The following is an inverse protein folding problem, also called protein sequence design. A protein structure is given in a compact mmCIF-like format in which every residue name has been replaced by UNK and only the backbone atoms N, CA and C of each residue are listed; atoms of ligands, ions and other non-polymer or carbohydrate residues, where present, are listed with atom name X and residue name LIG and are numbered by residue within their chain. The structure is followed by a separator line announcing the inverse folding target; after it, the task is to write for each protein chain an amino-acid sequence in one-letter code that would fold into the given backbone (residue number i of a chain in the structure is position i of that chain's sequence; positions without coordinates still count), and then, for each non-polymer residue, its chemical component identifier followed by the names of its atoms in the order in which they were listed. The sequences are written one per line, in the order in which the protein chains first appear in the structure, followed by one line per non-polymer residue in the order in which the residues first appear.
data_IF_858447236658
#
_entry.id   IF_858447236658
#
_cell.length_a   1.000
_cell.length_b   1.000
_cell.length_c   1.000
_cell.angle_alpha   90.00
_cell.angle_beta   90.00
_cell.angle_gamma   90.00
#
_symmetry.space_group_name_H-M   'P 1'
#
loop_
_entity.id
_entity.type
_entity.pdbx_description
1 polymer ?
#
# COMPACT_ATOMS: atom_id res chain seq x y z
N UNK A 1 1.91 -19.85 9.81
CA UNK A 1 3.42 -20.11 9.13
C UNK A 1 3.49 -21.33 8.79
N UNK A 2 3.54 -22.26 8.04
CA UNK A 2 4.40 -23.05 7.47
C UNK A 2 5.84 -22.89 7.17
N UNK A 3 6.45 -23.34 7.78
CA UNK A 3 7.83 -23.87 8.04
C UNK A 3 8.29 -23.47 6.55
N UNK A 4 8.52 -22.82 6.12
CA UNK A 4 9.74 -22.32 4.08
C UNK A 4 10.90 -23.64 4.20
N UNK A 5 10.95 -24.67 3.35
CA UNK A 5 11.68 -25.47 3.38
C UNK A 5 12.91 -24.87 2.15
N UNK A 6 14.33 -25.07 2.00
CA UNK A 6 15.10 -24.53 1.48
C UNK A 6 15.01 -25.25 -0.05
N UNK A 7 14.89 -24.29 -0.76
CA UNK A 7 14.67 -24.49 -2.06
C UNK A 7 15.76 -25.22 -3.03
N UNK A 8 15.74 -25.92 -3.69
CA UNK A 8 17.02 -26.71 -4.67
C UNK A 8 18.13 -25.72 -4.99
N UNK A 9 17.42 -24.74 -5.60
CA UNK A 9 17.92 -24.00 -6.41
C UNK A 9 18.80 -22.71 -5.62
N UNK A 10 18.70 -22.50 -4.68
CA UNK A 10 19.48 -21.68 -3.73
C UNK A 10 20.34 -21.45 -3.73
N UNK A 11 20.94 -20.11 -4.28
CA UNK A 11 22.04 -19.03 -4.90
C UNK A 11 22.65 -19.08 -3.66
N UNK A 12 22.46 -18.41 -2.89
CA UNK A 12 22.45 -17.70 -1.77
C UNK A 12 21.89 -18.05 0.26
N UNK A 13 22.56 -18.31 0.72
CA UNK A 13 22.14 -18.91 1.97
C UNK A 13 22.65 -18.59 3.56
N UNK A 14 22.28 -18.13 4.18
CA UNK A 14 21.68 -17.32 5.35
C UNK A 14 21.88 -18.61 6.74
N UNK A 15 22.42 -19.11 6.83
CA UNK A 15 22.34 -20.23 8.12
C UNK A 15 22.39 -19.97 9.51
N UNK A 16 21.19 -20.97 9.66
CA UNK A 16 21.25 -20.65 11.76
C UNK A 16 21.95 -20.19 12.36
N UNK A 17 21.27 -19.34 13.27
CA UNK A 17 22.79 -18.91 14.54
C UNK A 17 23.29 -17.87 14.34
N UNK A 18 23.70 -17.70 12.84
CA UNK A 18 24.32 -16.43 12.42
C UNK A 18 23.71 -14.95 12.40
N UNK A 19 24.47 -14.00 12.09
CA UNK A 19 24.34 -12.47 11.90
C UNK A 19 25.13 -12.45 10.75
N UNK A 20 24.75 -11.81 9.48
CA UNK A 20 25.42 -11.74 8.52
C UNK A 20 25.48 -9.96 8.07
N UNK A 21 26.29 -9.58 8.27
CA UNK A 21 26.37 -7.78 7.97
C UNK A 21 26.38 -7.76 6.39
N UNK A 22 25.52 -7.93 5.72
CA UNK A 22 25.52 -7.52 4.55
C UNK A 22 26.12 -6.50 3.56
N UNK A 23 25.76 -5.14 4.53
CA UNK A 23 25.43 -3.63 3.72
C UNK A 23 24.26 -3.55 2.82
N UNK A 24 24.77 -3.88 1.18
CA UNK A 24 23.79 -3.86 0.07
C UNK A 24 23.73 -5.17 -0.35
N UNK A 25 23.12 -6.08 -0.41
CA UNK A 25 23.08 -7.17 -0.57
C UNK A 25 22.41 -6.93 -2.22
N UNK A 26 23.01 -6.81 -3.40
CA UNK A 26 22.98 -6.92 -4.56
C UNK A 26 22.88 -7.97 -4.98
N UNK A 27 21.06 -8.16 -5.68
CA UNK A 27 20.72 -9.51 -6.79
C UNK A 27 21.01 -9.21 -7.64
N UNK A 28 21.25 -10.67 -8.59
CA UNK A 28 21.12 -10.73 -10.13
C UNK A 28 20.33 -11.48 -10.31
N UNK A 29 19.82 -11.89 -11.65
CA UNK A 29 19.19 -12.73 -12.25
C UNK A 29 18.96 -14.01 -11.98
N UNK A 30 18.06 -14.86 -11.37
CA UNK A 30 18.09 -16.26 -11.45
C UNK A 30 18.65 -16.64 -9.49
N UNK A 31 18.41 -15.50 -9.03
CA UNK A 31 19.33 -15.76 -7.42
C UNK A 31 17.97 -15.88 -6.63
N UNK A 32 17.91 -16.92 -6.18
CA UNK A 32 17.00 -17.61 -4.75
C UNK A 32 17.97 -17.68 -3.83
N UNK A 33 17.54 -16.73 -2.72
CA UNK A 33 17.96 -16.39 -1.46
C UNK A 33 17.34 -17.02 -0.45
N UNK A 34 17.73 -18.17 0.45
CA UNK A 34 17.08 -18.78 1.56
C UNK A 34 17.42 -18.07 2.94
N UNK A 35 16.37 -18.23 3.62
CA UNK A 35 17.63 -16.89 5.08
C UNK A 35 16.91 -18.29 6.46
N UNK A 36 17.71 -18.70 6.61
CA UNK A 36 17.08 -20.05 7.70
C UNK A 36 16.61 -19.21 8.69
N UNK A 37 15.39 -20.40 9.56
CA UNK A 37 15.28 -19.64 10.83
C UNK A 37 15.96 -19.59 11.75
N UNK A 38 16.37 -18.33 12.59
CA UNK A 38 17.77 -18.58 13.51
C UNK A 38 18.42 -17.28 12.58
N UNK A 39 18.38 -17.16 11.25
CA UNK A 39 19.42 -16.34 10.66
C UNK A 39 18.88 -14.97 10.91
N UNK A 40 19.84 -13.99 11.09
CA UNK A 40 19.87 -12.70 10.78
C UNK A 40 20.66 -11.90 10.03
N UNK A 41 20.24 -11.44 8.83
CA UNK A 41 20.91 -10.37 7.57
C UNK A 41 20.68 -9.22 7.82
N UNK A 42 22.07 -8.48 8.31
CA UNK A 42 21.59 -6.90 8.24
C UNK A 42 22.07 -5.91 7.49
N UNK A 43 21.33 -5.05 6.72
CA UNK A 43 21.41 -4.85 5.59
C UNK A 43 20.35 -4.30 4.94
N UNK A 44 20.40 -4.24 3.59
CA UNK A 44 19.41 -3.85 2.81
C UNK A 44 19.47 -4.69 1.52
N UNK A 45 18.35 -5.05 0.53
CA UNK A 45 18.52 -5.95 -0.19
C UNK A 45 18.16 -5.22 -1.26
N UNK A 46 18.63 -4.95 -2.72
CA UNK A 46 18.78 -4.15 -4.13
C UNK A 46 18.40 -5.32 -5.45
N UNK A 47 17.65 -5.03 -6.31
CA UNK A 47 17.78 -5.94 -7.20
C UNK A 47 17.44 -4.24 -8.70
N UNK A 48 17.64 -4.84 -9.66
CA UNK A 48 17.93 -4.16 -11.25
C UNK A 48 17.74 -4.36 -11.65
N UNK A 49 17.13 -4.22 -12.88
CA UNK A 49 17.29 -5.04 -14.24
C UNK A 49 17.46 -6.75 -13.88
N UNK A 50 16.21 -7.24 -13.21
CA UNK A 50 16.79 -9.08 -12.63
C UNK A 50 15.24 -9.50 -13.03
N UNK A 51 15.95 -10.92 -13.60
CA UNK A 51 14.62 -11.78 -13.92
C UNK A 51 14.61 -12.87 -12.99
N UNK A 52 13.54 -13.33 -12.46
CA UNK A 52 13.67 -14.59 -11.92
C UNK A 52 14.15 -14.53 -10.15
N UNK A 53 13.79 -13.52 -9.47
CA UNK A 53 14.33 -13.73 -8.05
C UNK A 53 13.73 -14.00 -7.16
N UNK A 54 13.93 -14.51 -5.96
CA UNK A 54 13.40 -15.15 -5.30
C UNK A 54 14.41 -15.31 -3.46
N UNK A 55 13.20 -13.96 -2.09
CA UNK A 55 13.89 -14.69 -0.95
C UNK A 55 12.86 -14.94 -0.38
N UNK A 56 13.53 -16.43 -0.02
CA UNK A 56 12.63 -17.27 0.72
C UNK A 56 13.12 -17.72 2.22
N UNK A 57 12.12 -18.09 3.23
CA UNK A 57 12.80 -18.30 3.97
C UNK A 57 12.37 -18.21 5.26
N UNK A 58 12.64 -18.52 6.87
CA UNK A 58 12.02 -18.07 8.04
C UNK A 58 13.28 -17.14 9.62
N UNK A 59 13.94 -16.44 8.20
CA UNK A 59 14.94 -15.72 8.98
C UNK A 59 14.93 -14.17 9.40
N UNK A 60 15.33 -13.51 9.51
CA UNK A 60 15.06 -12.11 9.59
C UNK A 60 15.92 -10.69 8.31
N UNK A 61 15.48 -9.97 7.91
CA UNK A 61 16.00 -9.54 7.57
C UNK A 61 16.02 -7.66 8.18
N UNK A 62 17.53 -7.16 8.96
CA UNK A 62 17.56 -6.17 10.08
C UNK A 62 17.95 -4.97 9.51
N UNK A 63 17.27 -3.78 8.67
CA UNK A 63 17.64 -3.05 8.89
C UNK A 63 18.15 -1.57 9.96
N UNK A 64 18.26 -2.26 10.95
CA UNK A 64 18.24 -1.06 12.77
C UNK A 64 19.66 -0.80 12.50
N UNK A 65 20.18 -1.30 11.47
CA UNK A 65 21.96 -0.10 11.85
C UNK A 65 22.02 0.47 10.17
N UNK A 66 21.85 0.71 9.62
CA UNK A 66 21.40 1.00 7.91
C UNK A 66 20.76 2.55 8.28
N UNK A 67 21.76 3.26 7.93
CA UNK A 67 21.29 4.85 7.52
C UNK A 67 20.84 5.08 6.18
N UNK A 68 19.87 5.98 5.77
CA UNK A 68 19.59 6.33 4.64
C UNK A 68 21.00 6.66 3.74
N UNK A 69 21.45 5.83 3.10
CA UNK A 69 22.48 5.99 2.11
C UNK A 69 22.60 7.28 0.79
N UNK A 70 23.69 7.71 0.71
CA UNK A 70 23.57 8.57 -0.66
C UNK A 70 23.50 7.85 -2.03
N UNK A 71 23.50 6.74 -1.95
CA UNK A 71 22.85 5.63 -3.51
C UNK A 71 21.20 5.52 -3.69
N UNK A 72 21.08 5.32 -4.81
CA UNK A 72 19.84 4.90 -5.34
C UNK A 72 19.43 2.78 -4.63
N UNK A 73 20.69 2.34 -4.34
CA UNK A 73 20.62 0.93 -4.46
C UNK A 73 19.97 0.37 -3.14
N UNK A 74 20.72 1.34 -1.78
CA UNK A 74 20.23 1.30 -0.65
C UNK A 74 19.26 2.40 0.10
N UNK A 75 18.28 3.19 -0.72
CA UNK A 75 17.34 3.92 -0.03
C UNK A 75 16.13 3.20 0.62
N UNK A 76 15.68 2.43 -0.21
CA UNK A 76 14.64 1.76 0.55
C UNK A 76 15.09 0.44 0.67
N UNK A 77 14.52 -0.40 1.74
CA UNK A 77 15.27 -1.59 2.37
C UNK A 77 14.85 -2.79 1.28
N UNK A 78 14.02 -3.32 0.99
CA UNK A 78 13.99 -4.55 0.15
C UNK A 78 12.99 -4.14 -1.19
N UNK A 79 14.09 -3.34 -2.59
CA UNK A 79 13.93 -2.70 -2.99
C UNK A 79 14.10 -3.74 -4.97
N UNK A 80 13.36 -3.93 -5.34
CA UNK A 80 13.56 -4.28 -6.84
C UNK A 80 12.94 -3.51 -7.63
N UNK A 81 14.04 -3.01 -8.36
CA UNK A 81 13.43 -2.53 -10.06
C UNK A 81 13.83 -2.53 -10.88
N UNK A 82 12.49 -2.29 -11.88
CA UNK A 82 12.77 -3.27 -13.38
C UNK A 82 12.89 -4.80 -13.14
N UNK A 83 12.37 -5.19 -12.14
CA UNK A 83 12.61 -7.00 -12.21
C UNK A 83 11.24 -7.58 -12.65
N UNK A 84 11.65 -8.69 -12.92
CA UNK A 84 10.18 -9.50 -13.43
C UNK A 84 10.64 -10.70 -12.75
N UNK A 85 9.31 -11.64 -12.80
CA UNK A 85 9.27 -12.46 -11.94
C UNK A 85 9.79 -12.30 -10.29
N UNK A 86 9.74 -11.78 -9.24
CA UNK A 86 9.47 -11.42 -8.01
C UNK A 86 9.30 -11.81 -7.30
N UNK A 87 9.62 -12.84 -6.40
CA UNK A 87 9.46 -13.81 -5.21
C UNK A 87 9.83 -13.23 -4.01
N UNK A 88 9.15 -12.96 -2.76
CA UNK A 88 9.34 -12.29 -1.26
C UNK A 88 8.26 -13.58 -0.48
N UNK A 89 9.05 -14.70 -0.33
CA UNK A 89 8.00 -15.61 0.95
C UNK A 89 8.67 -15.50 2.44
N UNK A 90 7.98 -15.51 3.52
CA UNK A 90 7.99 -16.12 4.42
C UNK A 90 9.16 -15.19 5.45
N UNK A 91 9.71 -14.61 5.28
CA UNK A 91 10.82 -14.37 6.66
C UNK A 91 10.02 -13.11 7.13
N UNK A 92 11.11 -12.35 8.04
CA UNK A 92 10.80 -11.34 8.59
C UNK A 92 12.27 -10.19 8.22
N UNK A 93 10.71 -8.81 7.83
CA UNK A 93 11.93 -7.23 7.53
C UNK A 93 11.71 -6.43 8.90
N UNK A 94 12.64 -6.52 9.42
CA UNK A 94 12.25 -5.43 10.41
C UNK A 94 13.13 -3.93 10.38
N UNK A 95 13.15 -2.71 10.26
CA UNK A 95 13.88 -2.05 11.34
C UNK A 95 14.38 -0.87 9.71
N UNK A 96 14.14 -1.04 8.28
CA UNK A 96 14.50 -0.35 7.71
C UNK A 96 14.65 1.09 7.60
N UNK A 97 15.74 1.36 6.85
CA UNK A 97 16.16 2.68 7.23
C UNK A 97 14.47 3.64 5.90
N UNK A 98 14.17 3.40 5.22
CA UNK A 98 12.73 3.85 4.23
C UNK A 98 11.85 3.00 3.96
N UNK A 99 11.07 2.94 3.11
CA UNK A 99 10.31 2.06 2.63
C UNK A 99 10.70 0.60 2.85
N UNK A 100 9.67 -0.18 3.50
CA UNK A 100 9.94 -1.52 3.67
C UNK A 100 10.63 -2.27 2.09
N UNK A 101 9.26 -2.76 1.87
CA UNK A 101 9.34 -3.41 0.33
C UNK A 101 8.62 -2.60 -0.96
N UNK A 102 9.21 -2.81 -1.54
CA UNK A 102 9.25 -1.86 -2.88
C UNK A 102 9.78 -2.09 -4.40
N UNK A 103 8.39 -3.49 -4.70
CA UNK A 103 8.29 -3.12 -6.33
C UNK A 103 8.38 -2.23 -6.92
N UNK A 104 9.29 -1.87 -7.79
CA UNK A 104 9.30 -0.69 -8.67
C UNK A 104 9.12 -0.93 -9.77
N UNK A 105 8.14 -0.65 -10.95
CA UNK A 105 8.35 -0.70 -12.01
C UNK A 105 8.36 -2.39 -12.64
N UNK A 106 8.35 -3.42 -11.83
CA UNK A 106 8.45 -4.50 -11.98
C UNK A 106 6.94 -4.93 -12.20
N UNK A 107 7.15 -6.16 -12.96
CA UNK A 107 5.73 -7.21 -13.37
C UNK A 107 6.24 -8.71 -12.50
N UNK A 108 5.15 -9.15 -12.39
CA UNK A 108 4.60 -10.58 -11.52
C UNK A 108 5.57 -10.90 -10.57
N UNK A 109 4.95 -9.82 -9.60
CA UNK A 109 5.45 -9.97 -7.92
C UNK A 109 4.53 -10.46 -6.95
N UNK A 110 5.26 -12.08 -6.04
CA UNK A 110 4.21 -12.06 -5.43
C UNK A 110 5.04 -11.80 -3.93
N UNK A 111 4.30 -11.39 -2.70
CA UNK A 111 4.59 -10.65 -1.64
C UNK A 111 3.47 -11.93 -0.76
N UNK A 112 4.03 -12.99 0.07
CA UNK A 112 3.90 -14.18 0.89
C UNK A 112 4.14 -14.14 1.68
N UNK A 113 2.82 -14.70 3.00
CA UNK A 113 3.60 -14.67 4.24
C UNK A 113 4.97 -13.97 4.98
N UNK A 114 4.55 -13.18 4.98
CA UNK A 114 5.70 -12.36 5.70
C UNK A 114 5.20 -11.33 7.07
N UNK A 115 5.88 -11.25 7.52
CA UNK A 115 6.02 -9.99 8.97
C UNK A 115 7.21 -8.99 8.31
N UNK A 116 6.06 -7.69 8.24
CA UNK A 116 6.83 -6.78 8.13
C UNK A 116 6.98 -5.29 9.27
N UNK A 117 7.89 -4.74 9.96
CA UNK A 117 7.62 -3.88 10.96
C UNK A 117 8.30 -2.73 11.17
N UNK A 118 8.00 -1.36 10.77
CA UNK A 118 8.94 -0.51 10.58
C UNK A 118 8.33 0.32 12.14
N UNK A 119 9.15 1.54 12.33
CA UNK A 119 9.68 1.84 13.59
C UNK A 119 9.73 3.49 13.49
N UNK A 120 9.97 3.84 11.86
CA UNK A 120 10.18 5.22 11.45
C UNK A 120 9.12 5.94 10.45
N UNK A 121 9.16 7.41 10.94
CA UNK A 121 8.51 7.89 10.36
C UNK A 121 8.05 7.59 9.12
N UNK A 122 8.93 7.27 8.11
CA UNK A 122 8.84 7.08 6.30
C UNK A 122 8.96 5.50 6.56
N UNK A 123 8.36 4.90 7.32
CA UNK A 123 8.31 3.50 7.25
C UNK A 123 7.48 2.53 7.35
N UNK A 124 7.03 2.94 5.64
CA UNK A 124 5.63 2.17 4.73
C UNK A 124 6.01 0.66 5.01
N UNK A 125 4.93 0.03 4.77
CA UNK A 125 4.95 -1.48 4.75
C UNK A 125 5.77 -2.10 3.30
N UNK A 126 4.50 -2.15 2.38
CA UNK A 126 4.86 -2.30 1.11
C UNK A 126 3.68 -1.34 0.04
N UNK A 127 5.53 -0.79 -0.74
CA UNK A 127 5.07 -0.10 -1.82
C UNK A 127 4.79 -0.08 -3.18
N UNK A 128 3.81 -0.75 -3.82
CA UNK A 128 3.64 -1.44 -5.26
C UNK A 128 3.73 0.48 -6.09
N UNK A 129 4.75 -0.05 -6.38
CA UNK A 129 5.64 1.49 -7.52
C UNK A 129 5.54 1.30 -8.50
N UNK A 130 4.46 1.98 -9.73
CA UNK A 130 4.56 1.51 -10.91
C UNK A 130 4.49 0.24 -11.68
N UNK A 131 4.16 -0.84 -10.71
CA UNK A 131 4.55 -2.26 -11.12
C UNK A 131 2.96 -2.73 -11.55
N UNK A 132 2.95 -3.73 -12.14
CA UNK A 132 1.80 -4.79 -12.72
C UNK A 132 1.80 -6.36 -12.43
N UNK A 133 0.49 -6.69 -12.02
CA UNK A 133 0.52 -7.97 -12.07
C UNK A 133 1.49 -8.46 -10.19
N UNK A 134 0.44 -7.71 -9.32
CA UNK A 134 1.17 -8.22 -7.85
C UNK A 134 0.30 -8.55 -6.92
N UNK A 135 0.83 -9.76 -6.47
CA UNK A 135 -0.30 -10.10 -5.24
C UNK A 135 0.50 -9.99 -4.28
N UNK A 136 0.04 -9.65 -3.07
CA UNK A 136 0.14 -9.32 -1.64
C UNK A 136 -0.47 -10.36 -0.97
N UNK A 137 -0.06 -10.97 -0.09
CA UNK A 137 -1.03 -12.26 0.53
C UNK A 137 -0.35 -12.90 1.79
N UNK A 138 -1.21 -13.23 2.58
CA UNK A 138 -1.07 -13.53 4.15
C UNK A 138 -0.22 -13.13 4.76
N UNK A 139 0.02 -11.62 4.94
CA UNK A 139 1.19 -10.74 5.48
C UNK A 139 0.78 -10.29 6.83
N UNK A 140 1.86 -10.26 7.90
CA UNK A 140 1.07 -9.42 9.20
C UNK A 140 2.19 -7.95 8.46
N UNK A 141 1.73 -7.00 8.64
CA UNK A 141 1.84 -5.23 8.26
C UNK A 141 1.97 -4.29 9.37
N UNK A 142 2.93 -3.76 10.23
CA UNK A 142 2.55 -3.00 11.38
C UNK A 142 4.09 -2.11 10.83
N UNK A 143 3.51 -1.22 10.27
CA UNK A 143 4.26 0.38 9.87
C UNK A 143 3.81 1.20 10.74
N UNK A 144 4.71 2.47 10.69
CA UNK A 144 4.38 3.78 10.90
C UNK A 144 3.91 4.70 10.28
N UNK A 145 4.19 4.84 9.00
CA UNK A 145 3.60 5.18 7.36
C UNK A 145 2.69 3.96 6.90
N UNK A 146 2.24 4.61 5.56
CA UNK A 146 1.55 3.83 5.09
C UNK A 146 1.77 2.22 5.06
N UNK A 147 0.66 0.90 4.81
CA UNK A 147 1.21 -0.07 5.40
C UNK A 147 1.16 -0.87 4.18
N UNK A 148 0.06 -0.65 3.29
CA UNK A 148 0.12 -1.09 1.76
C UNK A 148 -0.29 0.28 1.10
N UNK A 149 1.17 0.28 -0.18
CA UNK A 149 0.52 2.02 -0.58
C UNK A 149 0.82 0.90 -2.01
N UNK A 150 0.06 1.81 -2.73
CA UNK A 150 0.35 1.93 -4.42
C UNK A 150 0.41 3.47 -4.87
N UNK A 151 1.80 3.40 -5.60
CA UNK A 151 2.29 4.80 -6.59
C UNK A 151 2.12 4.58 -7.73
N UNK A 152 2.22 5.23 -8.82
CA UNK A 152 2.55 5.62 -9.98
C UNK A 152 3.40 6.82 -10.51
N UNK A 153 4.83 6.87 -10.03
CA UNK A 153 5.50 7.83 -9.79
C UNK A 153 7.12 7.76 -10.84
N UNK A 154 7.46 8.85 -10.62
CA UNK A 154 8.88 9.04 -11.04
C UNK A 154 9.95 8.79 -9.73
N UNK A 155 10.66 7.82 -9.62
CA UNK A 155 12.05 7.64 -8.65
C UNK A 155 13.04 7.95 -9.15
N UNK A 156 13.95 8.76 -8.09
CA UNK A 156 15.36 9.20 -8.37
C UNK A 156 15.28 10.16 -9.60
N UNK A 157 14.48 10.71 -10.14
CA UNK A 157 14.94 11.78 -11.89
C UNK A 157 14.81 10.64 -12.36
N UNK A 158 14.19 9.43 -12.55
CA UNK A 158 13.98 8.42 -13.69
C UNK A 158 12.54 8.33 -13.50
N UNK A 159 12.04 9.24 -15.40
CA UNK A 159 11.12 9.44 -15.60
C UNK A 159 10.35 8.03 -16.11
N UNK A 160 11.17 7.00 -16.74
CA UNK A 160 11.10 5.83 -17.28
C UNK A 160 10.21 4.91 -15.98
N UNK A 161 10.07 5.17 -14.69
CA UNK A 161 9.67 4.83 -13.64
C UNK A 161 7.74 4.83 -13.87
N UNK A 162 7.48 5.97 -14.16
CA UNK A 162 5.96 6.39 -14.38
C UNK A 162 5.92 4.70 -14.89
N UNK A 163 4.81 4.36 -14.41
CA UNK A 163 3.74 3.50 -15.16
C UNK A 163 2.45 3.18 -14.63
N UNK A 164 1.81 2.44 -15.40
CA UNK A 164 0.59 1.88 -15.10
C UNK A 164 0.78 1.27 -13.54
N UNK A 165 -0.41 1.07 -12.80
CA UNK A 165 -0.59 -0.35 -12.05
C UNK A 165 -1.87 -0.76 -12.19
N UNK A 166 -2.07 -2.02 -12.20
CA UNK A 166 -2.97 -2.76 -12.88
C UNK A 166 -2.29 -4.32 -12.29
N UNK A 167 -3.86 -5.10 -12.18
CA UNK A 167 -3.65 -6.08 -12.16
C UNK A 167 -3.10 -6.50 -10.34
N UNK A 168 -3.22 -5.80 -9.70
CA UNK A 168 -2.81 -5.83 -8.10
C UNK A 168 -4.04 -6.58 -7.48
N UNK A 169 -3.58 -7.70 -6.95
CA UNK A 169 -4.24 -8.35 -5.81
C UNK A 169 -3.81 -8.20 -3.91
N UNK A 170 -4.49 -7.41 -3.46
CA UNK A 170 -3.92 -7.47 -1.93
C UNK A 170 -4.75 -8.64 -0.86
N UNK A 171 -4.57 -9.82 -0.78
CA UNK A 171 -5.58 -10.29 0.39
C UNK A 171 -4.86 -11.14 1.37
N UNK A 172 -6.08 -10.93 2.22
CA UNK A 172 -5.67 -12.27 3.69
C UNK A 172 -4.62 -11.74 4.56
N UNK A 173 -4.22 -10.34 4.41
CA UNK A 173 -3.78 -9.75 5.42
C UNK A 173 -4.20 -8.86 6.37
N UNK A 174 -3.47 -8.63 7.63
CA UNK A 174 -3.39 -8.56 9.18
C UNK A 174 -2.06 -7.03 8.73
N UNK A 175 -3.01 -6.07 9.20
CA UNK A 175 -2.25 -4.38 9.17
C UNK A 175 -2.37 -3.72 10.18
N UNK A 176 -1.65 -3.29 11.09
CA UNK A 176 -1.26 -2.77 12.24
C UNK A 176 -1.00 -1.47 11.90
N UNK A 177 -1.48 -0.31 11.44
CA UNK A 177 -1.05 0.77 11.01
C UNK A 177 -0.80 1.96 12.04
N UNK A 178 0.41 2.33 12.31
CA UNK A 178 0.57 3.47 13.78
C UNK A 178 1.08 5.18 12.75
N UNK A 179 0.64 6.06 13.86
CA UNK A 179 1.01 7.31 13.27
C UNK A 179 2.25 7.33 12.36
N UNK A 180 2.69 8.19 11.52
CA UNK A 180 1.74 8.85 10.56
C UNK A 180 1.49 8.03 9.15
N UNK A 181 0.04 7.62 9.42
CA UNK A 181 -0.04 7.03 7.92
C UNK A 181 -1.31 6.11 7.70
N UNK A 182 -1.41 5.59 6.64
CA UNK A 182 -2.99 5.11 5.89
C UNK A 182 -2.53 3.43 5.90
N UNK A 183 -3.66 2.64 6.40
CA UNK A 183 -3.44 1.02 6.88
C UNK A 183 -3.27 0.79 5.04
N UNK A 184 -4.54 1.22 4.11
CA UNK A 184 -4.81 0.60 2.87
C UNK A 184 -4.26 2.50 1.80
N UNK A 185 -3.20 2.61 0.96
CA UNK A 185 -3.10 4.01 0.21
C UNK A 185 -3.23 4.07 -0.97
N UNK A 186 -4.00 4.71 -1.93
CA UNK A 186 -3.75 5.38 -3.32
C UNK A 186 -2.99 6.44 -3.18
N UNK A 187 -2.10 6.36 -3.44
CA UNK A 187 -1.51 7.91 -3.63
C UNK A 187 0.07 8.34 -2.89
N UNK A 188 0.43 9.72 -2.32
CA UNK A 188 0.33 10.52 -3.39
C UNK A 188 0.53 10.81 -4.68
N UNK A 189 1.44 10.12 -5.62
CA UNK A 189 1.92 10.30 -6.22
C UNK A 189 1.16 9.39 -7.28
N UNK A 190 0.08 9.58 -7.83
CA UNK A 190 -0.45 8.59 -8.99
C UNK A 190 -0.65 9.69 -10.34
N UNK A 191 1.01 9.08 -11.11
CA UNK A 191 1.19 9.88 -12.34
C UNK A 191 0.72 9.13 -13.37
N UNK A 192 0.30 8.00 -13.70
CA UNK A 192 -0.18 7.11 -14.52
C UNK A 192 -1.63 6.54 -14.24
N UNK A 193 -1.74 5.54 -15.18
CA UNK A 193 -3.18 4.95 -14.67
C UNK A 193 -2.87 4.34 -13.34
N UNK A 194 -4.41 4.18 -12.66
CA UNK A 194 -4.61 3.15 -11.39
C UNK A 194 -5.79 2.11 -11.81
N UNK A 195 -5.15 1.04 -12.08
CA UNK A 195 -6.73 -0.06 -12.13
C UNK A 195 -6.75 -1.31 -12.09
N UNK A 196 -7.72 -1.98 -11.86
CA UNK A 196 -8.12 -3.08 -11.91
C UNK A 196 -6.91 -3.92 -10.61
N UNK A 197 -7.54 -3.44 -9.57
CA UNK A 197 -6.90 -3.64 -8.02
C UNK A 197 -8.23 -4.15 -7.08
N UNK A 198 -7.85 -5.06 -6.57
CA UNK A 198 -8.66 -5.75 -5.60
C UNK A 198 -7.96 -5.69 -4.31
N UNK A 199 -8.67 -5.24 -3.70
CA UNK A 199 -8.25 -5.44 -1.49
C UNK A 199 -9.64 -6.25 -1.24
N UNK A 200 -9.13 -7.33 -0.65
CA UNK A 200 -9.90 -7.91 -0.15
C UNK A 200 -9.82 -9.57 0.55
N UNK A 201 -10.99 -9.63 1.98
CA UNK A 201 -9.96 -10.36 2.87
C UNK A 201 -9.18 -10.41 4.05
N UNK A 202 -9.41 -8.72 4.21
CA UNK A 202 -7.80 -8.32 4.68
C UNK A 202 -8.58 -7.75 6.50
N UNK A 203 -7.86 -7.53 7.20
CA UNK A 203 -8.26 -7.18 8.90
C UNK A 203 -7.02 -6.05 9.28
N UNK A 204 -7.73 -5.19 9.29
CA UNK A 204 -7.38 -3.41 9.59
C UNK A 204 -7.63 -3.71 11.43
N UNK A 205 -6.33 -4.12 12.15
CA UNK A 205 -6.75 -4.27 13.61
C UNK A 205 -6.12 -2.68 14.48
N UNK A 206 -5.27 -2.08 13.40
CA UNK A 206 -5.44 -0.42 14.14
C UNK A 206 -5.17 0.12 13.16
N UNK A 207 -5.49 1.65 12.77
CA UNK A 207 -5.28 2.50 11.99
C UNK A 207 -5.15 4.16 12.79
N UNK A 208 -4.56 4.80 12.95
CA UNK A 208 -4.23 6.07 13.39
C UNK A 208 -4.70 7.31 12.64
N UNK A 209 -3.83 7.53 12.16
CA UNK A 209 -4.05 8.39 10.76
C UNK A 209 -2.74 9.29 10.59
N UNK A 210 -2.81 10.15 9.32
CA UNK A 210 -1.77 10.80 8.83
C UNK A 210 -2.00 12.96 8.94
N UNK A 211 -1.89 13.01 10.27
CA UNK A 211 -1.52 14.25 11.08
C UNK A 211 -3.31 14.86 10.81
N UNK A 212 -3.88 16.11 10.53
CA UNK A 212 -4.76 16.92 11.01
C UNK A 212 -6.10 16.61 9.80
N UNK A 213 -5.82 15.99 8.53
CA UNK A 213 -6.45 16.38 7.27
C UNK A 213 -6.65 15.28 6.65
N UNK A 214 -5.63 14.56 6.46
CA UNK A 214 -4.91 13.29 5.87
C UNK A 214 -5.43 12.43 6.89
N UNK A 215 -5.35 11.17 5.86
CA UNK A 215 -5.22 9.91 6.35
C UNK A 215 -6.66 9.17 6.64
N UNK A 216 -6.47 7.55 6.59
CA UNK A 216 -8.02 6.71 6.74
C UNK A 216 -7.58 5.55 6.60
N UNK A 217 -8.69 4.68 7.44
CA UNK A 217 -8.12 3.19 7.10
C UNK A 217 -7.61 2.63 5.76
N UNK A 218 -8.78 3.57 4.81
CA UNK A 218 -8.32 3.36 3.27
C UNK A 218 -8.72 4.83 2.37
N UNK A 219 -7.38 4.81 2.28
CA UNK A 219 -7.50 6.27 1.70
C UNK A 219 -7.01 6.39 -0.05
N UNK A 220 -7.44 7.55 -1.03
CA UNK A 220 -7.51 7.57 -2.11
C UNK A 220 -7.03 8.94 -2.43
N UNK A 221 -5.60 9.40 -2.21
CA UNK A 221 -4.99 10.82 -2.73
C UNK A 221 -4.79 11.12 -4.19
N UNK A 222 -5.47 11.14 -5.16
CA UNK A 222 -5.01 11.91 -6.49
C UNK A 222 -4.44 12.91 -6.34
N UNK A 223 -3.21 13.44 -5.98
CA UNK A 223 -2.37 14.93 -6.45
C UNK A 223 -1.75 14.95 -7.89
N UNK A 224 -1.29 14.14 -8.21
CA UNK A 224 -0.82 14.41 -10.18
C UNK A 224 -2.17 14.02 -10.80
N UNK A 225 -1.63 13.82 -12.12
CA UNK A 225 -2.58 13.62 -13.19
C UNK A 225 -3.03 12.31 -13.57
N UNK A 226 -2.72 11.26 -13.48
CA UNK A 226 -2.94 9.70 -13.42
C UNK A 226 -4.50 9.87 -12.85
N UNK A 227 -5.58 8.37 -14.01
CA UNK A 227 -6.78 8.29 -13.39
C UNK A 227 -6.72 7.01 -12.86
N UNK A 228 -7.74 7.25 -11.35
CA UNK A 228 -7.82 6.23 -10.39
C UNK A 228 -8.90 5.98 -10.92
N UNK A 229 -8.88 4.07 -11.27
CA UNK A 229 -10.45 3.86 -11.61
C UNK A 229 -10.66 1.90 -11.62
N UNK A 230 -11.84 1.46 -11.39
CA UNK A 230 -11.76 -0.23 -11.34
C UNK A 230 -11.37 -0.59 -10.00
N UNK A 231 -11.45 0.20 -8.95
CA UNK A 231 -10.73 -0.64 -7.80
C UNK A 231 -11.97 -1.14 -6.85
N UNK A 232 -11.19 -2.15 -5.97
CA UNK A 232 -12.68 -3.24 -5.59
C UNK A 232 -11.90 -3.26 -4.26
N UNK A 233 -12.74 -2.77 -3.41
CA UNK A 233 -12.31 -3.22 -1.82
C UNK A 233 -13.29 -4.38 -1.34
N UNK A 234 -13.60 -5.54 -1.04
CA UNK A 234 -14.34 -6.18 -0.07
C UNK A 234 -13.49 -7.20 0.78
N UNK A 235 -15.03 -7.33 1.70
CA UNK A 235 -14.59 -8.22 2.74
C UNK A 235 -13.64 -7.76 4.04
N UNK A 236 -13.17 -6.82 4.10
CA UNK A 236 -12.55 -5.34 4.81
C UNK A 236 -13.22 -5.74 6.40
N UNK A 237 -12.41 -6.23 7.45
CA UNK A 237 -12.55 -5.93 8.59
C UNK A 237 -11.73 -4.88 9.59
N UNK A 238 -12.25 -3.83 10.05
CA UNK A 238 -11.73 -2.19 10.74
C UNK A 238 -11.89 -2.50 12.20
N UNK A 239 -11.13 -3.44 12.96
CA UNK A 239 -11.21 -3.46 14.66
C UNK A 239 -11.31 -1.49 14.44
N UNK A 240 -10.33 -0.85 14.29
CA UNK A 240 -10.28 0.70 15.06
C UNK A 240 -9.70 1.86 13.86
N UNK A 241 -10.52 2.01 13.89
CA UNK A 241 -10.09 3.39 12.68
C UNK A 241 -10.66 5.29 13.70
N UNK A 242 -9.33 5.44 14.13
CA UNK A 242 -9.45 6.51 14.78
C UNK A 242 -9.93 7.84 14.62
N UNK A 243 -9.91 8.16 13.11
CA UNK A 243 -10.37 9.61 12.58
C UNK A 243 -11.11 9.36 11.38
N UNK A 244 -10.79 8.39 10.62
CA UNK A 244 -11.41 8.47 9.26
C UNK A 244 -11.67 6.75 8.62
N UNK A 245 -12.49 6.35 8.27
CA UNK A 245 -12.63 5.01 7.35
C UNK A 245 -12.44 5.14 6.15
N UNK A 246 -12.57 5.93 5.61
CA UNK A 246 -12.77 6.31 3.88
C UNK A 246 -11.93 7.94 3.60
N UNK A 247 -11.01 8.32 3.17
CA UNK A 247 -10.56 9.21 2.63
C UNK A 247 -10.55 9.40 1.18
N UNK A 248 -11.02 9.79 0.40
CA UNK A 248 -11.19 9.79 -1.12
C UNK A 248 -11.02 11.37 -1.48
N UNK A 249 -9.77 11.72 -2.13
CA UNK A 249 -9.80 13.23 -2.90
C UNK A 249 -8.80 12.96 -3.77
N UNK A 250 -9.08 14.72 -4.77
CA UNK A 250 -8.18 15.12 -5.31
C UNK A 250 -7.40 16.43 -4.87
N UNK A 251 -6.56 16.89 -4.64
CA UNK A 251 -5.69 17.58 -4.01
C UNK A 251 -4.53 18.07 -4.29
N UNK A 252 -4.16 18.89 -4.44
CA UNK A 252 -3.07 19.76 -4.64
C UNK A 252 -1.90 19.33 -2.66
N UNK A 253 -0.80 18.96 -3.11
CA UNK A 253 0.28 18.96 -1.74
C UNK A 253 1.48 19.18 -1.77
N UNK A 254 2.41 18.73 -1.15
CA UNK A 254 3.60 18.97 -1.19
C UNK A 254 4.07 17.72 -1.82
N UNK A 255 3.88 17.03 -2.66
CA UNK A 255 4.45 15.80 -3.33
C UNK A 255 3.60 15.67 -4.75
N UNK A 256 2.83 16.87 -5.35
CA UNK A 256 2.46 16.90 -6.64
C UNK A 256 3.25 17.49 -7.07
N UNK A 257 3.40 16.56 -8.24
CA UNK A 257 4.36 16.98 -9.71
C UNK A 257 4.01 17.43 -10.60
N UNK A 258 2.47 17.08 -10.76
CA UNK A 258 1.87 17.57 -12.24
C UNK A 258 1.02 18.61 -11.70
N UNK A 259 0.30 19.47 -12.42
CA UNK A 259 -0.48 20.15 -12.00
C UNK A 259 -2.11 19.99 -12.81
N UNK A 260 -1.89 19.28 -13.61
CA UNK A 260 -3.26 18.73 -13.62
C UNK A 260 -3.31 17.83 -12.75
N UNK A 261 -5.17 17.68 -12.56
CA UNK A 261 -5.34 16.41 -11.81
C UNK A 261 -6.31 15.45 -12.53
N UNK A 262 -5.50 14.37 -12.33
CA UNK A 262 -6.42 13.22 -12.62
C UNK A 262 -7.72 13.05 -12.02
N UNK A 263 -8.70 11.98 -12.52
CA UNK A 263 -9.88 11.84 -12.18
C UNK A 263 -9.84 10.76 -11.21
N UNK A 264 -10.87 10.35 -10.06
CA UNK A 264 -11.23 9.29 -9.76
C UNK A 264 -12.43 8.66 -9.71
N UNK A 265 -12.59 7.50 -9.92
CA UNK A 265 -14.15 6.91 -10.37
C UNK A 265 -14.13 5.47 -10.91
N UNK A 266 -15.39 4.64 -10.29
CA UNK A 266 -15.32 3.41 -10.37
C UNK A 266 -14.89 2.81 -8.88
N UNK A 267 -14.95 3.39 -7.96
CA UNK A 267 -14.16 2.87 -6.94
C UNK A 267 -15.72 2.09 -6.36
N UNK A 268 -15.36 0.86 -5.65
CA UNK A 268 -16.52 -0.05 -5.15
C UNK A 268 -15.61 -0.81 -3.55
N UNK A 269 -16.95 -0.12 -2.26
CA UNK A 269 -16.37 -0.80 -1.20
C UNK A 269 -17.86 -2.11 -1.02
N UNK A 270 -17.12 -3.50 -1.06
CA UNK A 270 -18.43 -3.83 -0.53
C UNK A 270 -18.41 -4.95 0.75
N UNK A 271 -19.31 -4.69 1.74
CA UNK A 271 -18.68 -5.70 3.12
C UNK A 271 -17.89 -5.69 3.91
N UNK A 272 -17.61 -3.86 4.29
CA UNK A 272 -16.62 -3.35 5.08
C UNK A 272 -17.25 -3.24 6.77
N UNK A 273 -16.57 -3.36 7.40
CA UNK A 273 -17.37 -3.59 9.02
C UNK A 273 -16.54 -3.00 9.41
N UNK A 274 -16.75 -2.08 10.42
CA UNK A 274 -15.78 -1.55 11.77
C UNK A 274 -16.76 -1.90 12.90
N UNK A 275 -15.72 -2.94 13.49
CA UNK A 275 -15.74 -3.81 15.01
C UNK A 275 -16.02 -3.02 16.24
N UNK A 276 -14.87 -2.10 16.22
CA UNK A 276 -15.26 -1.22 17.64
C UNK A 276 -15.05 0.24 17.65
N UNK A 277 -14.83 0.50 18.61
CA UNK A 277 -14.28 2.23 18.54
C UNK A 277 -15.79 3.18 19.06
N UNK A 278 -15.09 4.24 18.15
CA UNK A 278 -16.28 5.14 17.99
C UNK A 278 -16.63 5.36 16.16
N UNK A 279 -17.53 5.52 15.93
CA UNK A 279 -17.99 5.35 14.57
C UNK A 279 -16.85 6.73 13.40
N UNK A 280 -15.90 6.36 12.90
CA UNK A 280 -15.39 7.35 12.14
C UNK A 280 -16.50 8.19 10.77
N UNK A 281 -15.53 9.25 10.91
CA UNK A 281 -16.30 9.39 9.23
C UNK A 281 -15.57 9.55 8.39
N UNK A 282 -16.32 9.84 7.23
CA UNK A 282 -15.81 9.69 5.90
C UNK A 282 -15.73 10.95 4.82
N UNK A 283 -14.98 10.80 3.95
CA UNK A 283 -14.92 11.89 2.93
C UNK A 283 -14.59 12.00 1.45
N UNK A 284 -15.28 11.90 0.61
CA UNK A 284 -14.96 12.11 -0.71
C UNK A 284 -15.17 13.60 -1.26
N UNK A 285 -14.24 13.85 -1.73
CA UNK A 285 -13.99 15.41 -2.24
C UNK A 285 -13.00 15.49 -3.62
N UNK A 286 -13.55 16.40 -4.54
CA UNK A 286 -12.73 16.81 -5.89
C UNK A 286 -12.08 17.84 -5.33
N UNK A 287 -11.52 18.16 -6.46
CA UNK A 287 -10.36 19.48 -6.44
C UNK A 287 -11.24 21.08 -7.18
N UNK A 288 -11.09 21.81 -6.97
CA UNK A 288 -11.18 23.00 -7.90
C UNK A 288 -10.35 24.24 -7.82
N UNK A 289 -9.82 24.59 -9.27
CA UNK A 289 -9.50 25.94 -9.06
C UNK A 289 -10.49 27.29 -10.15
N UNK A 290 -9.47 28.29 -10.20
CA UNK A 290 -10.71 28.90 -11.10
C UNK A 290 -11.03 28.58 -12.41
N UNK A 291 -9.47 27.03 -12.44
CA UNK A 291 -9.76 27.51 -14.12
C UNK A 291 -10.26 26.01 -14.40
N UNK A 292 -9.86 24.90 -13.23
CA UNK A 292 -9.85 23.74 -13.37
C UNK A 292 -10.91 22.85 -12.44
N UNK A 293 -12.37 22.60 -12.79
CA UNK A 293 -12.59 20.98 -12.01
C UNK A 293 -12.96 20.28 -11.94
N UNK A 294 -12.41 19.08 -11.15
CA UNK A 294 -12.26 17.37 -10.78
C UNK A 294 -12.77 16.83 -9.93
N UNK A 295 -13.83 16.00 -10.42
CA UNK A 295 -14.91 15.71 -9.48
C UNK A 295 -14.87 13.99 -9.14
N UNK A 296 -14.62 13.52 -8.39
CA UNK A 296 -14.75 11.80 -7.78
C UNK A 296 -15.89 11.64 -8.61
N UNK A 297 -16.57 10.71 -8.65
CA UNK A 297 -17.45 10.26 -9.21
C UNK A 297 -17.54 8.69 -9.29
N UNK A 298 -18.95 7.92 -9.54
CA UNK A 298 -19.22 6.41 -9.00
C UNK A 298 -18.37 6.10 -8.33
N UNK A 299 -19.48 6.30 -7.26
CA UNK A 299 -18.00 5.74 -6.09
C UNK A 299 -19.27 4.68 -5.05
N UNK A 300 -19.05 3.54 -4.72
CA UNK A 300 -20.16 2.51 -4.40
C UNK A 300 -20.11 2.05 -2.75
N UNK A 301 -20.63 2.28 -2.03
CA UNK A 301 -20.82 1.60 -0.75
C UNK A 301 -21.64 0.16 -0.54
N UNK A 302 -21.64 -0.39 -0.37
CA UNK A 302 -22.59 -1.83 -0.26
C UNK A 302 -22.18 -2.47 1.25
N UNK A 303 -23.26 -2.74 1.84
CA UNK A 303 -22.89 -3.51 3.12
C UNK A 303 -21.92 -3.24 4.33
N UNK A 304 -21.99 -1.75 4.47
CA UNK A 304 -21.08 -0.89 5.23
C UNK A 304 -21.85 -0.97 6.66
N UNK A 305 -21.08 -1.79 7.73
CA UNK A 305 -21.55 -1.65 9.38
C UNK A 305 -20.45 -1.16 9.90
N UNK A 306 -21.42 -0.63 11.21
CA UNK A 306 -20.47 -0.70 12.19
C UNK A 306 -20.70 -0.83 13.57
N UNK A 307 -20.21 -1.73 14.01
CA UNK A 307 -20.47 -2.65 15.54
C UNK A 307 -21.73 -3.19 15.45
N UNK A 308 -21.82 -3.94 14.23
CA UNK A 308 -22.63 -4.75 13.99
C UNK A 308 -24.20 -4.27 12.82
N UNK A 309 -24.13 -2.89 13.02
CA UNK A 309 -25.73 -2.22 12.66
C UNK A 309 -25.27 -1.97 11.21
N UNK A 310 -25.95 -2.37 10.15
CA UNK A 310 -25.87 -1.88 9.01
C UNK A 310 -26.16 -0.42 8.51
N UNK A 311 -25.48 0.30 7.72
CA UNK A 311 -25.36 1.43 7.33
C UNK A 311 -26.02 1.79 5.77
N UNK A 312 -27.83 1.96 6.12
CA UNK A 312 -28.76 2.06 5.43
C UNK A 312 -28.18 3.41 4.32
N UNK A 313 -27.52 4.54 4.92
CA UNK A 313 -27.65 5.65 4.60
C UNK A 313 -26.04 6.27 4.34
N UNK A 314 -26.24 7.67 3.57
CA UNK A 314 -24.90 8.13 3.72
C UNK A 314 -24.24 8.98 5.31
N UNK A 315 -25.73 9.03 6.06
CA UNK A 315 -25.61 9.60 7.41
C UNK A 315 -25.28 8.67 8.37
N UNK A 316 -25.92 7.46 8.19
CA UNK A 316 -25.10 6.41 9.08
C UNK A 316 -23.52 6.18 8.85
N UNK A 317 -23.18 6.45 7.73
CA UNK A 317 -21.96 6.28 7.60
C UNK A 317 -21.31 7.47 7.79
N UNK A 318 -21.48 8.31 8.31
CA UNK A 318 -20.84 10.03 8.39
C UNK A 318 -20.18 10.50 6.93
N UNK A 319 -20.75 10.23 6.18
CA UNK A 319 -20.12 10.63 4.70
C UNK A 319 -20.69 12.02 4.23
N UNK A 320 -19.14 12.67 4.26
CA UNK A 320 -19.11 13.68 3.72
C UNK A 320 -19.01 14.13 2.05
N UNK A 321 -19.40 14.95 1.43
CA UNK A 321 -19.16 15.05 -0.48
C UNK A 321 -18.76 16.16 -0.57
N UNK A 322 -17.96 16.67 -1.29
CA UNK A 322 -18.05 17.85 -1.55
C UNK A 322 -17.16 17.64 -3.07
N UNK A 323 -17.80 18.53 -4.18
CA UNK A 323 -17.01 18.04 -5.58
C UNK A 323 -16.93 16.53 -5.98
N UNK A 324 -18.45 16.07 -5.95
CA UNK A 324 -18.70 14.41 -6.21
C UNK A 324 -20.01 14.51 -6.32
N UNK A 325 -20.14 13.65 -7.55
CA UNK A 325 -20.98 12.84 -8.02
C UNK A 325 -21.61 11.75 -8.51
N UNK A 326 -22.74 10.72 -8.74
CA UNK A 326 -22.71 9.72 -8.51
C UNK A 326 -22.51 8.75 -7.78
N UNK A 327 -22.39 8.73 -6.17
CA UNK A 327 -21.83 8.12 -5.12
C UNK A 327 -23.63 7.36 -4.59
N UNK A 328 -23.45 6.33 -4.58
CA UNK A 328 -23.87 5.40 -4.02
C UNK A 328 -23.71 4.77 -2.68
N UNK A 329 -24.84 4.52 -2.32
CA UNK A 329 -25.17 3.43 -0.79
C UNK A 329 -26.09 2.71 -0.77
N UNK A 330 -25.79 1.35 -0.78
CA UNK A 330 -26.65 0.24 -1.36
C UNK A 330 -27.73 0.61 -2.03
N UNK A 331 -26.87 1.24 -3.40
CA UNK A 331 -27.94 1.01 -4.87
C UNK A 331 -28.36 2.60 -5.01
N UNK A 332 -28.63 3.45 -3.28
CA UNK A 332 -29.20 4.36 -3.46
C UNK A 332 -28.53 5.59 -3.59
N UNK A 333 -28.63 6.15 -5.03
CA UNK A 333 -28.00 7.44 -5.49
C UNK A 333 -28.32 8.99 -4.42
N UNK A 334 -27.07 9.51 -3.66
CA UNK A 334 -26.45 10.39 -2.96
C UNK A 334 -27.24 11.96 -3.76
N UNK A 335 -28.17 12.38 -3.01
CA UNK A 335 -29.00 13.57 -4.21
C UNK A 335 -28.13 14.91 -3.76
N UNK A 336 -27.64 14.95 -2.50
CA UNK A 336 -26.92 16.32 -2.29
C UNK A 336 -25.88 16.17 -2.00
N UNK A 337 -25.26 17.28 -2.56
CA UNK A 337 -23.76 18.11 -2.65
C UNK A 337 -23.90 18.86 -1.20
N UNK A 338 -23.30 18.83 0.03
CA UNK A 338 -23.08 19.79 0.85
C UNK A 338 -22.53 20.97 0.38
N UNK A 339 -22.38 22.33 0.30
CA UNK A 339 -21.70 23.19 0.17
C UNK A 339 -21.29 23.86 1.32
N UNK A 340 -20.07 23.95 1.71
CA UNK A 340 -19.36 24.52 2.74
C UNK A 340 -19.14 26.44 2.23
#
# INVERSE_FOLDING_TARGET
SHRIEKPADTTICFEKGKVYNVGVLTLKSNDTVYIEEGAVVSGCVYADHCDNISIVGNGIINGACWHLPDSNADRFFIYAKWCNNVLLKGFTAVDGPSWHVVPAACDHVVIDDMNIMSRIVTGDGIDITSSQDVEVKNCFIRSTDDSICIKSQRLFEDPSTVRDVTKVRVHNNVIWNAEPGNAIELGYALQSEIHDLVFEDCDIIHCQYEGNMGGAAISIHQADGGHVHDIHYKNIRVEQAEQKLFDIKVLLCRYTEQLAKGEINDIYFDNIQVLNGDIPVSMIRGYQTPTEEVRVHDVHFDNITFMGNKCETWQDMRLVTELANDIYVNGARICRQMKF
#
